data_IF_750819881267
#
_entry.id   IF_750819881267
#
_cell.length_a   1.000
_cell.length_b   1.000
_cell.length_c   1.000
_cell.angle_alpha   90.00
_cell.angle_beta   90.00
_cell.angle_gamma   90.00
#
_symmetry.space_group_name_H-M   'P 1'
#
loop_
_entity.id
_entity.type
_entity.pdbx_description
1 polymer ?
#
# COMPACT_ATOMS: atom_id res chain seq x y z
N UNK A 1 -21.34 -45.06 -0.43
CA UNK A 1 -22.07 -44.12 -0.18
C UNK A 1 -21.74 -43.05 -1.48
N UNK A 2 -22.22 -42.43 -1.95
CA UNK A 2 -21.59 -42.01 -3.20
C UNK A 2 -21.62 -40.48 -2.62
N UNK A 3 -20.33 -39.40 -3.51
CA UNK A 3 -19.77 -38.17 -2.62
C UNK A 3 -21.28 -37.10 -2.58
N UNK A 4 -22.31 -37.42 -4.00
CA UNK A 4 -23.24 -36.70 -3.62
C UNK A 4 -24.80 -36.84 -2.81
N UNK A 5 -24.01 -37.87 -2.14
CA UNK A 5 -25.18 -38.21 -1.19
C UNK A 5 -24.94 -38.09 0.56
N UNK A 6 -23.84 -37.17 -0.29
CA UNK A 6 -22.92 -36.05 1.98
C UNK A 6 -23.93 -35.25 1.73
N UNK A 7 -24.37 -35.50 3.05
CA UNK A 7 -25.52 -33.65 3.76
C UNK A 7 -24.97 -32.66 3.39
N UNK A 8 -25.71 -31.99 3.14
CA UNK A 8 -24.86 -30.21 2.65
C UNK A 8 -24.22 -29.66 3.90
N UNK A 9 -24.49 -29.72 5.09
CA UNK A 9 -24.67 -29.51 6.43
C UNK A 9 -22.35 -29.88 5.98
N UNK A 10 -22.35 -31.13 6.04
CA UNK A 10 -21.15 -31.65 5.81
C UNK A 10 -20.19 -31.06 4.67
N UNK A 11 -21.10 -30.69 3.19
CA UNK A 11 -20.49 -30.52 2.32
C UNK A 11 -20.02 -28.78 2.48
N UNK A 12 -21.01 -28.29 3.21
CA UNK A 12 -20.76 -26.82 3.35
C UNK A 12 -19.46 -26.63 4.16
N UNK A 13 -19.67 -26.99 5.48
CA UNK A 13 -18.69 -26.63 6.70
C UNK A 13 -17.37 -27.42 6.38
N UNK A 14 -17.62 -28.88 5.87
CA UNK A 14 -17.01 -29.57 6.10
C UNK A 14 -15.62 -29.71 4.98
N UNK A 15 -16.33 -29.59 3.75
CA UNK A 15 -15.34 -29.68 2.60
C UNK A 15 -15.31 -28.07 2.01
N UNK A 16 -16.36 -27.65 1.31
CA UNK A 16 -16.10 -26.39 0.48
C UNK A 16 -15.47 -25.05 1.16
N UNK A 17 -16.11 -24.77 2.62
CA UNK A 17 -15.88 -23.63 3.54
C UNK A 17 -14.49 -23.34 4.09
N UNK A 18 -13.72 -24.99 3.83
CA UNK A 18 -12.20 -24.56 4.12
C UNK A 18 -11.22 -24.91 2.75
N UNK A 19 -11.92 -24.94 1.29
CA UNK A 19 -11.49 -24.17 0.14
C UNK A 19 -10.95 -23.08 0.27
N UNK A 20 -9.70 -22.44 0.37
CA UNK A 20 -9.37 -21.01 0.29
C UNK A 20 -9.88 -20.65 -1.40
N UNK A 21 -9.08 -21.65 -2.35
CA UNK A 21 -9.31 -20.77 -3.67
C UNK A 21 -10.65 -21.11 -4.23
N UNK A 22 -11.11 -19.78 -4.73
CA UNK A 22 -12.24 -19.62 -5.55
C UNK A 22 -12.29 -21.18 -6.58
N UNK A 23 -11.15 -20.88 -7.30
CA UNK A 23 -10.89 -21.66 -8.52
C UNK A 23 -11.26 -23.28 -7.88
N UNK A 24 -11.15 -23.80 -6.73
CA UNK A 24 -11.24 -24.96 -6.59
C UNK A 24 -12.81 -24.97 -6.19
N UNK A 25 -13.43 -24.24 -5.42
CA UNK A 25 -14.97 -23.55 -5.49
C UNK A 25 -15.76 -23.99 -6.17
N UNK A 26 -15.10 -23.51 -7.23
CA UNK A 26 -16.00 -23.82 -8.78
C UNK A 26 -15.82 -24.84 -9.39
N UNK A 27 -14.62 -25.71 -9.32
CA UNK A 27 -14.73 -27.01 -9.69
C UNK A 27 -15.32 -28.04 -9.18
N UNK A 28 -16.16 -27.99 -7.70
CA UNK A 28 -16.75 -28.02 -6.63
C UNK A 28 -17.97 -28.35 -7.22
N UNK A 29 -19.01 -27.06 -7.62
CA UNK A 29 -20.11 -26.51 -8.15
C UNK A 29 -20.13 -27.35 -9.52
N UNK A 30 -19.42 -27.67 -10.30
CA UNK A 30 -19.82 -28.23 -11.46
C UNK A 30 -19.90 -29.86 -11.42
N UNK A 31 -19.23 -30.82 -10.09
CA UNK A 31 -19.07 -32.27 -10.16
C UNK A 31 -20.29 -32.19 -10.24
N UNK A 32 -21.76 -31.61 -9.18
CA UNK A 32 -23.59 -32.01 -9.24
C UNK A 32 -23.87 -31.16 -8.60
N UNK A 33 -25.43 -30.95 -8.60
CA UNK A 33 -26.12 -30.68 -8.14
C UNK A 33 -26.40 -30.27 -6.38
N UNK A 34 -25.95 -31.34 -5.84
CA UNK A 34 -25.70 -31.01 -4.44
C UNK A 34 -24.30 -30.18 -3.93
N UNK A 35 -23.62 -30.36 -4.41
CA UNK A 35 -22.18 -29.80 -4.61
C UNK A 35 -22.14 -28.26 -4.95
N UNK A 36 -23.00 -28.33 -6.01
CA UNK A 36 -23.31 -26.49 -6.93
C UNK A 36 -24.05 -26.14 -5.52
N UNK A 37 -25.25 -26.30 -5.03
CA UNK A 37 -26.17 -26.12 -3.77
C UNK A 37 -25.39 -25.57 -2.40
N UNK A 38 -24.35 -26.60 -2.48
CA UNK A 38 -23.44 -26.42 -0.94
C UNK A 38 -22.76 -25.25 -1.32
N UNK A 39 -21.46 -25.20 -2.64
CA UNK A 39 -21.17 -24.01 -3.44
C UNK A 39 -21.93 -22.48 -2.83
N UNK A 40 -22.92 -22.40 -3.51
CA UNK A 40 -23.58 -21.16 -3.34
C UNK A 40 -24.06 -20.54 -2.12
N UNK A 41 -24.36 -21.76 -1.12
CA UNK A 41 -24.73 -21.29 -0.12
C UNK A 41 -23.23 -21.02 0.82
N UNK A 42 -21.81 -21.47 0.67
CA UNK A 42 -20.57 -20.79 0.91
C UNK A 42 -20.35 -19.65 0.27
N UNK A 43 -20.68 -19.29 -0.89
CA UNK A 43 -19.99 -18.19 -1.20
C UNK A 43 -20.88 -17.20 -1.09
N UNK A 44 -21.72 -17.14 -0.20
CA UNK A 44 -22.63 -16.07 0.33
C UNK A 44 -22.00 -15.65 1.71
N UNK A 45 -20.97 -16.63 2.12
CA UNK A 45 -20.74 -16.58 3.67
C UNK A 45 -19.42 -16.34 3.87
N UNK A 46 -18.36 -16.89 2.87
CA UNK A 46 -16.97 -16.39 2.63
C UNK A 46 -16.34 -16.16 1.77
N UNK A 47 -16.88 -14.75 1.15
CA UNK A 47 -15.91 -13.76 0.55
C UNK A 47 -15.10 -12.95 1.55
N UNK A 48 -14.34 -13.54 2.52
CA UNK A 48 -13.06 -13.18 3.05
C UNK A 48 -11.62 -12.78 2.46
N UNK A 49 -11.39 -11.29 2.76
CA UNK A 49 -9.99 -10.96 1.75
C UNK A 49 -8.97 -12.18 2.57
N UNK A 50 -8.25 -12.24 0.98
CA UNK A 50 -6.51 -13.00 1.89
C UNK A 50 -5.98 -11.91 1.93
N UNK A 51 -4.73 -12.21 3.13
CA UNK A 51 -3.44 -11.70 3.31
C UNK A 51 -2.08 -12.22 2.41
N UNK A 52 -1.52 -11.61 1.47
CA UNK A 52 -0.63 -12.20 0.88
C UNK A 52 1.01 -11.77 1.17
N UNK A 53 1.22 -12.65 1.80
CA UNK A 53 2.76 -12.24 2.22
C UNK A 53 3.87 -12.32 0.89
N UNK A 54 4.84 -11.65 1.41
CA UNK A 54 5.95 -10.99 -0.15
C UNK A 54 6.13 -12.64 -0.95
N UNK A 55 6.47 -13.75 -0.49
CA UNK A 55 6.55 -15.01 -0.97
C UNK A 55 5.72 -15.52 -1.57
N UNK A 56 3.94 -15.01 -1.59
CA UNK A 56 3.38 -15.67 -2.64
C UNK A 56 2.43 -17.13 -1.96
N UNK A 57 2.89 -16.91 -0.48
CA UNK A 57 2.09 -17.49 0.25
C UNK A 57 0.94 -16.56 0.90
N UNK A 58 -0.05 -17.42 0.68
CA UNK A 58 -1.92 -16.85 1.39
C UNK A 58 -1.86 -16.73 2.58
N UNK A 59 -2.66 -16.56 3.40
CA UNK A 59 -3.36 -16.88 5.20
C UNK A 59 -4.85 -15.88 3.93
N UNK A 60 -5.75 -17.29 5.01
CA UNK A 60 -7.00 -16.67 4.85
C UNK A 60 -7.46 -16.79 6.37
N UNK A 61 -8.63 -16.09 6.76
CA UNK A 61 -9.37 -15.82 7.94
C UNK A 61 -10.61 -17.12 8.10
N UNK A 62 -10.88 -18.08 8.57
CA UNK A 62 -11.54 -18.75 8.78
C UNK A 62 -12.64 -18.59 9.74
N UNK A 63 -13.67 -18.34 9.87
CA UNK A 63 -14.64 -18.51 10.89
C UNK A 63 -14.93 -19.32 12.09
N UNK A 64 -13.99 -19.28 12.76
CA UNK A 64 -13.71 -20.41 13.95
C UNK A 64 -12.87 -21.56 13.88
N UNK A 65 -12.21 -21.60 12.65
CA UNK A 65 -11.21 -22.72 11.96
C UNK A 65 -9.74 -22.01 12.12
N UNK A 66 -8.91 -22.71 12.62
CA UNK A 66 -7.25 -22.44 12.44
C UNK A 66 -6.87 -21.59 11.08
N UNK A 67 -6.26 -20.85 11.12
CA UNK A 67 -6.11 -20.03 10.20
C UNK A 67 -5.53 -20.68 8.82
N UNK A 68 -5.94 -21.04 7.45
CA UNK A 68 -5.49 -21.86 6.14
C UNK A 68 -4.12 -21.21 5.82
N UNK A 69 -2.61 -21.63 5.46
CA UNK A 69 -2.13 -20.84 4.52
C UNK A 69 -1.91 -22.21 3.45
N UNK A 70 -1.77 -21.25 2.03
CA UNK A 70 -1.16 -21.88 1.03
C UNK A 70 -0.68 -20.79 0.24
N UNK A 71 -0.23 -21.57 -0.64
CA UNK A 71 0.88 -21.19 -1.63
C UNK A 71 -0.06 -20.91 -2.89
N UNK A 72 -0.07 -19.12 -3.34
CA UNK A 72 -0.78 -19.03 -4.62
C UNK A 72 -0.17 -19.97 -5.72
N UNK A 73 -1.28 -20.45 -6.39
CA UNK A 73 -1.01 -21.43 -8.09
C UNK A 73 -0.61 -20.33 -8.89
N UNK A 74 0.70 -20.85 -9.21
CA UNK A 74 1.42 -20.47 -10.37
C UNK A 74 2.32 -19.00 -10.19
N UNK A 75 2.09 -18.79 -8.34
CA UNK A 75 3.12 -17.81 -7.96
C UNK A 75 4.87 -18.03 -8.51
N UNK A 76 5.73 -16.92 -9.19
CA UNK A 76 7.01 -17.18 -9.84
C UNK A 76 7.45 -17.36 -8.20
N UNK A 77 8.90 -18.33 -8.73
CA UNK A 77 9.38 -19.03 -7.34
C UNK A 77 10.68 -17.82 -6.97
N UNK A 78 11.30 -16.78 -7.78
CA UNK A 78 11.87 -15.84 -7.74
C UNK A 78 11.02 -14.43 -7.92
N UNK A 79 9.77 -14.33 -7.09
CA UNK A 79 8.93 -13.19 -7.41
C UNK A 79 9.25 -12.74 -5.67
N UNK A 80 8.92 -11.15 -5.65
CA UNK A 80 8.23 -11.02 -4.23
C UNK A 80 7.23 -9.62 -4.84
N UNK A 81 5.42 -10.79 -3.85
CA UNK A 81 4.52 -9.57 -3.72
C UNK A 81 4.47 -8.39 -3.02
N UNK A 82 4.15 -7.07 -4.08
CA UNK A 82 4.46 -6.03 -3.67
C UNK A 82 3.14 -5.39 -3.19
N UNK A 83 1.79 -6.55 -3.74
CA UNK A 83 0.15 -5.71 -2.94
C UNK A 83 -0.51 -6.18 -3.93
N UNK A 84 -2.03 -6.19 -3.98
CA UNK A 84 -2.81 -6.03 -4.74
C UNK A 84 -2.55 -4.95 -5.59
N UNK A 85 -2.43 -4.79 -6.81
CA UNK A 85 -2.71 -3.75 -7.95
C UNK A 85 -4.17 -3.26 -8.61
N UNK A 86 -5.20 -4.48 -8.72
CA UNK A 86 -6.94 -4.71 -8.51
C UNK A 86 -7.40 -5.74 -8.24
N UNK A 87 -8.54 -5.99 -7.94
CA UNK A 87 -9.46 -7.30 -7.79
C UNK A 87 -8.61 -8.10 -8.85
N UNK A 88 -8.16 -9.30 -7.88
CA UNK A 88 -7.87 -10.05 -8.63
C UNK A 88 -6.10 -10.25 -9.42
N UNK A 89 -5.30 -9.15 -9.29
CA UNK A 89 -4.43 -8.51 -9.74
C UNK A 89 -3.19 -8.21 -8.76
N UNK A 90 -2.24 -9.22 -9.30
CA UNK A 90 -0.93 -9.00 -7.65
C UNK A 90 -0.05 -7.87 -8.41
N UNK A 91 0.94 -7.14 -7.87
CA UNK A 91 1.96 -6.63 -8.59
C UNK A 91 3.47 -7.70 -8.17
N UNK A 92 4.01 -7.82 -8.84
CA UNK A 92 5.50 -8.47 -8.45
C UNK A 92 6.70 -8.02 -8.66
N UNK A 93 7.74 -7.98 -7.98
CA UNK A 93 8.92 -7.97 -8.27
C UNK A 93 9.73 -8.86 -8.17
N UNK A 94 10.39 -9.28 -9.72
CA UNK A 94 11.60 -10.13 -9.48
C UNK A 94 12.95 -9.89 -9.29
N UNK A 95 13.39 -9.17 -8.56
CA UNK A 95 14.55 -8.87 -8.19
C UNK A 95 15.89 -9.97 -7.75
N UNK A 96 16.62 -9.60 -8.39
CA UNK A 96 18.66 -10.60 -8.03
C UNK A 96 18.60 -10.51 -6.16
N UNK A 97 18.04 -9.43 -5.61
CA UNK A 97 18.26 -9.18 -4.46
C UNK A 97 17.57 -10.32 -3.36
N UNK A 98 18.70 -10.99 -2.34
CA UNK A 98 18.45 -12.28 -1.52
C UNK A 98 17.53 -11.19 -0.23
N UNK A 99 18.35 -9.98 -0.09
CA UNK A 99 17.75 -9.22 1.12
C UNK A 99 16.20 -8.84 0.90
N UNK A 100 15.84 -8.55 0.09
CA UNK A 100 14.66 -7.96 -0.24
C UNK A 100 13.74 -9.25 -0.62
N UNK A 101 14.07 -10.24 -0.68
CA UNK A 101 13.15 -11.58 -0.66
C UNK A 101 13.36 -11.96 0.67
N UNK A 102 14.09 -11.62 1.59
CA UNK A 102 14.09 -12.49 2.37
C UNK A 102 13.39 -11.76 3.79
N UNK A 103 12.55 -12.09 4.82
CA UNK A 103 11.73 -11.65 5.58
C UNK A 103 11.84 -10.34 6.65
N UNK A 104 11.55 -9.73 6.36
CA UNK A 104 11.85 -8.08 7.29
C UNK A 104 13.00 -8.76 8.76
N UNK A 105 11.94 -9.44 9.25
CA UNK A 105 12.08 -9.81 10.71
C UNK A 105 13.95 -10.88 10.43
N UNK A 106 13.92 -11.05 9.38
CA UNK A 106 15.76 -11.18 9.16
C UNK A 106 16.76 -10.22 8.65
N UNK A 107 15.85 -9.46 8.34
CA UNK A 107 16.80 -8.45 7.24
C UNK A 107 16.61 -6.96 8.54
N UNK A 108 16.24 -7.29 9.30
CA UNK A 108 15.68 -5.84 10.65
C UNK A 108 16.04 -6.29 11.67
N UNK A 109 16.95 -6.65 12.65
CA UNK A 109 16.75 -6.93 13.62
C UNK A 109 16.64 -6.03 14.79
N UNK A 110 16.14 -5.76 15.52
CA UNK A 110 15.47 -4.28 16.49
C UNK A 110 17.13 -4.36 17.30
N UNK A 111 18.45 -3.30 17.23
CA UNK A 111 18.99 -3.26 17.94
C UNK A 111 18.59 -2.18 18.76
N UNK A 112 19.17 -2.12 20.16
CA UNK A 112 18.89 -1.01 21.04
C UNK A 112 20.20 -0.01 20.88
N UNK A 113 19.84 1.10 20.61
CA UNK A 113 20.89 2.44 20.18
C UNK A 113 20.83 3.53 21.14
N UNK A 114 21.39 2.92 22.45
CA UNK A 114 21.10 3.80 23.67
C UNK A 114 20.08 3.21 24.25
N UNK A 115 19.39 4.57 24.69
CA UNK A 115 17.51 3.45 25.25
C UNK A 115 16.54 3.54 24.22
N UNK A 116 17.06 3.54 22.97
CA UNK A 116 16.32 3.68 22.42
C UNK A 116 16.04 2.56 21.24
N UNK A 117 14.91 1.65 20.61
CA UNK A 117 15.26 0.78 19.94
C UNK A 117 15.15 1.42 18.50
N UNK A 118 15.99 1.00 17.96
CA UNK A 118 16.41 1.27 16.65
C UNK A 118 16.13 -0.15 15.39
N UNK A 119 15.53 -0.03 14.60
CA UNK A 119 15.43 -1.23 13.88
C UNK A 119 16.53 -0.87 13.10
N UNK A 120 17.25 -1.79 12.79
CA UNK A 120 19.19 -1.34 11.80
C UNK A 120 18.18 -1.77 10.34
N UNK A 121 18.20 -1.54 9.56
CA UNK A 121 17.88 -1.73 8.12
C UNK A 121 19.43 -2.06 7.70
N UNK A 122 19.11 -3.56 7.27
CA UNK A 122 20.73 -4.16 6.41
C UNK A 122 20.50 -3.71 4.99
N UNK A 123 19.73 -2.79 4.52
CA UNK A 123 19.81 -2.63 3.21
C UNK A 123 20.58 -1.35 3.10
N UNK A 124 21.37 -1.90 2.35
CA UNK A 124 22.84 -0.53 2.22
C UNK A 124 22.05 0.18 0.67
N UNK A 125 22.32 1.46 0.98
CA UNK A 125 21.99 2.37 -0.31
C UNK A 125 23.00 2.93 -1.15
N UNK A 126 24.21 2.43 -0.75
CA UNK A 126 25.25 1.83 -2.00
C UNK A 126 25.36 0.47 -2.66
N UNK A 127 24.31 -0.26 -2.23
CA UNK A 127 24.27 -1.45 -2.98
C UNK A 127 23.01 -1.54 -4.10
N UNK A 128 22.81 -1.28 -5.56
CA UNK A 128 22.43 -1.41 -6.19
C UNK A 128 21.83 -3.18 -6.68
N UNK A 129 20.12 -2.94 -6.95
CA UNK A 129 19.42 -4.60 -7.01
C UNK A 129 19.29 -4.59 -8.84
N UNK A 130 18.90 -5.04 -9.61
CA UNK A 130 18.20 -5.49 -10.58
C UNK A 130 16.74 -6.43 -10.17
N UNK A 131 15.82 -5.14 -10.99
CA UNK A 131 14.62 -5.74 -10.76
C UNK A 131 13.74 -6.04 -11.59
N UNK A 132 12.58 -6.55 -12.18
CA UNK A 132 12.00 -6.47 -13.11
C UNK A 132 10.38 -6.53 -12.72
N UNK A 133 9.77 -5.76 -12.63
CA UNK A 133 8.12 -5.79 -12.36
C UNK A 133 7.54 -6.58 -13.41
N UNK A 134 6.01 -6.97 -12.97
CA UNK A 134 5.30 -7.31 -12.91
C UNK A 134 3.97 -7.24 -12.66
N UNK A 135 2.56 -7.58 -13.39
CA UNK A 135 1.00 -7.94 -13.14
C UNK A 135 1.08 -9.50 -13.01
N UNK A 136 0.80 -10.16 -11.87
CA UNK A 136 -0.03 -11.53 -12.03
C UNK A 136 -1.29 -11.67 -12.12
N UNK A 137 -2.13 -12.58 -12.57
CA UNK A 137 -3.39 -12.80 -12.33
C UNK A 137 -3.44 -14.07 -11.59
N UNK A 138 -4.08 -14.92 -10.29
CA UNK A 138 -3.44 -16.04 -9.77
C UNK A 138 -4.77 -16.85 -10.29
N UNK A 139 -6.01 -16.03 -11.06
CA UNK A 139 -7.24 -16.94 -11.27
C UNK A 139 -7.28 -17.12 -12.57
N UNK A 140 -6.64 -16.03 -13.43
CA UNK A 140 -6.97 -16.48 -14.73
C UNK A 140 -5.08 -17.27 -15.72
N UNK A 141 -3.96 -17.17 -14.68
CA UNK A 141 -2.71 -17.71 -14.33
C UNK A 141 -2.44 -16.67 -16.00
N UNK A 142 -2.49 -15.28 -15.92
CA UNK A 142 -1.87 -13.86 -16.95
C UNK A 142 -0.86 -13.24 -16.02
N UNK A 143 0.29 -12.98 -16.64
CA UNK A 143 1.28 -11.78 -15.89
C UNK A 143 1.98 -11.64 -17.32
N UNK A 144 1.56 -10.12 -16.90
CA UNK A 144 1.78 -8.71 -17.80
C UNK A 144 3.12 -7.97 -17.42
N UNK A 145 4.41 -8.21 -17.80
CA UNK A 145 5.85 -7.68 -17.43
C UNK A 145 5.60 -6.06 -17.70
N UNK A 146 6.40 -5.47 -16.74
CA UNK A 146 6.32 -3.95 -17.25
C UNK A 146 7.31 -3.37 -17.43
N UNK A 147 7.98 -3.86 -18.68
CA UNK A 147 9.35 -2.93 -19.27
C UNK A 147 9.58 -1.73 -19.21
N UNK A 148 8.81 -1.17 -19.13
CA UNK A 148 8.70 0.75 -19.02
C UNK A 148 9.11 0.85 -17.89
N UNK A 149 8.24 0.15 -16.70
CA UNK A 149 8.68 0.54 -15.38
C UNK A 149 10.34 0.19 -15.19
N UNK A 150 10.73 -0.70 -15.33
CA UNK A 150 11.85 -1.79 -15.32
C UNK A 150 13.38 -0.39 -15.67
N UNK A 151 12.87 0.06 -17.02
CA UNK A 151 13.50 1.14 -17.32
C UNK A 151 13.46 2.44 -16.58
N UNK A 152 12.70 2.49 -15.50
CA UNK A 152 12.45 4.03 -14.54
C UNK A 152 13.59 3.23 -12.91
N UNK A 153 12.85 2.06 -13.10
CA UNK A 153 12.86 1.57 -11.69
C UNK A 153 13.33 0.21 -11.50
N UNK A 154 14.79 -0.23 -12.62
CA UNK A 154 14.83 -2.02 -12.84
C UNK A 154 16.06 -1.40 -12.59
N UNK A 155 17.18 -0.49 -11.96
CA UNK A 155 18.07 -0.58 -11.08
C UNK A 155 18.38 0.20 -10.10
N UNK A 156 17.86 -0.12 -8.89
CA UNK A 156 17.80 0.80 -7.76
C UNK A 156 18.80 0.03 -6.60
N UNK A 157 18.89 0.72 -5.20
CA UNK A 157 19.41 0.52 -4.36
C UNK A 157 18.83 -0.29 -3.42
N UNK A 158 19.15 -0.93 -2.43
CA UNK A 158 18.70 -2.17 -1.72
C UNK A 158 17.32 -1.72 -0.64
N UNK A 159 17.05 0.15 -0.21
CA UNK A 159 16.81 0.26 0.48
C UNK A 159 15.31 0.90 -0.56
N UNK A 160 15.61 0.96 -1.65
CA UNK A 160 14.60 1.60 -2.49
C UNK A 160 13.03 0.68 -2.35
N UNK A 161 12.05 1.15 -2.33
CA UNK A 161 10.81 0.21 -2.22
C UNK A 161 9.48 0.79 -3.23
N UNK A 162 9.16 -0.06 -3.80
CA UNK A 162 7.79 0.03 -4.37
C UNK A 162 6.80 -0.04 -2.86
N UNK A 163 6.11 0.65 -2.67
CA UNK A 163 4.99 0.80 -1.80
C UNK A 163 3.62 0.63 -2.06
N UNK A 164 2.93 1.35 -3.16
CA UNK A 164 1.77 1.03 -3.61
C UNK A 164 1.77 0.72 -4.84
N UNK A 165 0.72 -0.11 -5.86
CA UNK A 165 0.95 -0.35 -6.92
C UNK A 165 -0.58 -0.27 -7.45
N UNK A 166 -1.14 0.54 -8.08
CA UNK A 166 -2.83 0.64 -8.63
C UNK A 166 -2.76 0.24 -10.25
N UNK A 167 -4.07 -0.79 -10.51
CA UNK A 167 -4.45 -0.32 -11.89
C UNK A 167 -5.61 0.19 -11.98
N UNK A 168 -5.57 1.13 -13.04
CA UNK A 168 -6.94 2.20 -13.27
C UNK A 168 -7.99 1.34 -13.51
N UNK A 169 -7.84 -0.02 -14.08
CA UNK A 169 -9.06 -0.87 -14.11
C UNK A 169 -8.31 -2.58 -14.20
N UNK A 170 -9.42 -3.54 -14.64
CA UNK A 170 -8.61 -4.69 -14.49
C UNK A 170 -8.25 -5.41 -15.85
N UNK A 171 -7.80 -4.14 -16.97
CA UNK A 171 -7.71 -4.41 -18.32
C UNK A 171 -6.25 -4.70 -18.03
N UNK A 172 -5.37 -5.52 -18.40
CA UNK A 172 -3.72 -5.90 -18.52
C UNK A 172 -3.35 -5.02 -19.16
N UNK A 173 -3.60 -4.33 -20.16
CA UNK A 173 -2.62 -2.89 -20.76
C UNK A 173 -3.18 -1.66 -20.75
N UNK A 174 -3.82 -2.03 -19.33
CA UNK A 174 -4.43 0.15 -19.33
C UNK A 174 -3.59 0.37 -18.38
N UNK A 175 -3.63 1.60 -17.29
CA UNK A 175 -2.59 2.69 -16.94
C UNK A 175 -2.45 1.53 -15.39
N UNK A 176 -1.21 2.07 -15.25
CA UNK A 176 -0.92 1.53 -13.49
C UNK A 176 -0.34 2.68 -13.08
N UNK A 177 -0.69 3.28 -11.75
CA UNK A 177 0.00 3.81 -11.32
C UNK A 177 1.05 3.14 -9.94
N UNK A 178 2.32 3.58 -9.66
CA UNK A 178 3.05 3.36 -8.92
C UNK A 178 3.56 4.06 -8.13
N UNK A 179 3.38 3.72 -6.90
CA UNK A 179 4.04 4.79 -5.80
C UNK A 179 5.59 4.32 -5.41
N UNK A 180 6.52 4.99 -4.74
CA UNK A 180 7.63 4.80 -4.19
C UNK A 180 8.54 5.44 -3.25
N UNK A 181 9.14 5.02 -2.25
CA UNK A 181 9.99 5.99 -1.21
C UNK A 181 10.51 6.45 -2.35
N UNK A 182 11.33 6.64 -3.11
CA UNK A 182 12.30 7.39 -3.61
C UNK A 182 11.45 9.29 -3.53
N UNK A 183 12.21 10.20 -3.77
CA UNK A 183 11.58 11.26 -3.99
C UNK A 183 12.04 11.65 -5.44
N UNK A 184 12.75 11.18 -6.45
CA UNK A 184 13.22 11.50 -7.88
C UNK A 184 11.95 10.46 -8.79
N UNK A 185 11.15 9.94 -8.30
CA UNK A 185 10.38 9.40 -8.47
C UNK A 185 9.23 8.70 -7.43
N UNK A 186 8.54 9.52 -6.63
CA UNK A 186 7.53 9.45 -5.93
C UNK A 186 6.09 8.90 -6.50
N UNK A 187 5.91 9.03 -7.69
CA UNK A 187 4.71 9.03 -8.75
C UNK A 187 5.17 8.20 -9.76
N UNK A 188 5.35 7.44 -9.96
CA UNK A 188 5.36 6.89 -11.76
C UNK A 188 4.15 6.38 -12.21
N UNK A 189 3.56 6.74 -13.32
CA UNK A 189 2.60 5.89 -14.33
C UNK A 189 3.07 5.42 -15.56
N UNK A 190 2.79 3.86 -15.45
CA UNK A 190 3.39 3.22 -16.54
C UNK A 190 1.85 2.60 -17.34
N UNK A 191 2.28 2.12 -18.45
CA UNK A 191 1.34 1.48 -19.31
C UNK A 191 2.02 0.64 -20.24
N UNK A 192 2.35 -0.86 -20.27
CA UNK A 192 2.73 -1.89 -20.94
C UNK A 192 2.45 -1.40 -22.24
N UNK A 193 3.59 -1.75 -22.75
CA UNK A 193 3.66 -1.32 -24.38
C UNK A 193 3.22 0.23 -24.68
N UNK A 194 3.64 0.81 -24.21
CA UNK A 194 3.02 2.21 -24.49
C UNK A 194 4.61 3.38 -23.79
N UNK A 195 4.70 3.32 -22.30
CA UNK A 195 5.99 4.03 -22.22
C UNK A 195 5.43 4.38 -20.30
N UNK A 196 6.02 5.26 -20.00
CA UNK A 196 6.00 5.88 -18.54
C UNK A 196 5.96 7.18 -18.45
N UNK A 197 5.64 7.71 -17.40
CA UNK A 197 5.61 9.18 -16.88
C UNK A 197 5.91 9.03 -15.33
N UNK A 198 6.96 9.71 -15.54
CA UNK A 198 7.18 10.50 -13.68
C UNK A 198 6.39 11.82 -13.45
N UNK A 199 5.98 11.31 -12.19
CA UNK A 199 5.64 13.12 -11.92
C UNK A 199 6.48 13.39 -11.46
N UNK A 200 6.98 14.85 -11.17
CA UNK A 200 7.30 15.95 -10.50
C UNK A 200 6.85 15.67 -8.99
N UNK A 201 8.02 15.95 -8.58
CA UNK A 201 8.03 15.49 -6.80
C UNK A 201 7.01 16.16 -6.01
N UNK A 202 5.88 15.61 -5.31
CA UNK A 202 4.89 16.77 -4.51
C UNK A 202 4.70 15.93 -3.27
N UNK A 203 5.81 15.28 -2.60
CA UNK A 203 5.48 14.29 -1.65
C UNK A 203 3.94 13.45 -1.48
N UNK A 204 4.01 13.08 -2.13
CA UNK A 204 2.61 12.14 -2.54
C UNK A 204 2.78 11.09 -1.34
N UNK A 205 1.80 10.64 -0.48
CA UNK A 205 1.95 9.49 0.66
C UNK A 205 1.02 8.60 0.32
N UNK A 206 0.18 8.76 -0.21
CA UNK A 206 -0.90 8.08 -1.08
C UNK A 206 -1.74 8.47 -1.90
N UNK A 207 -1.96 6.97 -3.25
CA UNK A 207 -3.01 7.44 -4.38
C UNK A 207 -4.03 7.03 -4.11
N UNK A 208 -5.14 7.33 -5.22
CA UNK A 208 -6.12 6.54 -5.61
C UNK A 208 -6.55 6.86 -6.64
N UNK A 209 -7.44 6.11 -7.63
CA UNK A 209 -8.17 6.28 -8.48
C UNK A 209 -9.24 6.51 -8.22
N UNK A 210 -10.20 8.31 -8.97
CA UNK A 210 -11.49 8.15 -8.64
C UNK A 210 -12.07 8.63 -10.03
N UNK A 211 -12.74 7.58 -10.45
CA UNK A 211 -13.01 7.38 -12.26
C UNK A 211 -11.92 7.19 -13.31
N UNK A 212 -12.18 7.46 -14.51
CA UNK A 212 -11.05 6.56 -15.55
C UNK A 212 -10.06 7.80 -16.19
N UNK A 213 -10.41 9.61 -15.39
CA UNK A 213 -9.40 10.51 -16.06
C UNK A 213 -8.65 11.02 -15.23
N UNK A 214 -8.74 10.49 -14.10
CA UNK A 214 -7.83 11.52 -12.33
C UNK A 214 -7.28 10.45 -11.57
N UNK A 215 -6.27 10.67 -11.66
CA UNK A 215 -5.01 9.97 -10.32
C UNK A 215 -5.56 11.31 -8.83
N UNK A 216 -5.52 10.87 -7.80
CA UNK A 216 -5.64 11.97 -6.58
C UNK A 216 -4.69 11.46 -5.98
N UNK A 217 -3.91 12.45 -5.35
CA UNK A 217 -2.20 11.94 -4.52
C UNK A 217 -2.90 12.69 -3.39
N UNK A 218 -2.46 12.47 -2.09
CA UNK A 218 -2.56 12.97 -1.09
C UNK A 218 -1.31 13.41 -0.12
N UNK A 219 -0.69 14.93 0.70
CA UNK A 219 0.44 15.14 0.42
C UNK A 219 0.69 14.56 2.16
N UNK A 220 1.82 14.57 3.04
CA UNK A 220 1.63 15.00 4.41
C UNK A 220 1.10 15.56 5.03
N UNK A 221 1.22 16.85 4.54
CA UNK A 221 -0.06 17.93 5.04
C UNK A 221 -1.50 18.11 4.50
N UNK A 222 -1.66 16.47 4.25
CA UNK A 222 -3.45 16.92 3.92
C UNK A 222 -3.71 17.23 2.96
N UNK A 223 -2.91 17.50 1.82
CA UNK A 223 -3.55 18.28 1.08
C UNK A 223 -4.11 17.33 -0.40
N UNK A 224 -4.53 17.67 -1.18
CA UNK A 224 -5.33 16.60 -2.42
C UNK A 224 -4.87 17.30 -3.78
N UNK A 225 -4.30 16.43 -4.69
CA UNK A 225 -3.59 16.90 -5.98
C UNK A 225 -5.02 15.75 -6.64
N UNK A 226 -5.30 16.33 -7.86
CA UNK A 226 -5.82 16.26 -8.96
C UNK A 226 -4.83 16.19 -10.45
N UNK A 227 -4.58 14.70 -10.65
CA UNK A 227 -3.11 14.38 -12.09
C UNK A 227 -4.35 13.85 -12.85
N UNK A 228 -4.50 15.01 -13.78
CA UNK A 228 -5.96 14.90 -15.26
C UNK A 228 -4.74 14.17 -16.06
N UNK A 229 -5.20 12.84 -16.38
CA UNK A 229 -4.90 11.71 -17.12
C UNK A 229 -4.83 11.60 -18.34
N UNK A 230 -3.66 11.68 -19.40
CA UNK A 230 -4.17 12.00 -20.42
C UNK A 230 -2.99 10.99 -21.40
N UNK A 231 -3.04 10.50 -22.33
CA UNK A 231 -2.24 10.48 -23.51
C UNK A 231 -0.59 11.25 -24.57
N UNK A 232 -0.09 11.30 -24.86
CA UNK A 232 0.69 12.05 -26.16
C UNK A 232 0.17 10.79 -27.26
N UNK A 233 0.93 11.81 -28.48
CA UNK A 233 0.83 11.33 -29.91
C UNK A 233 0.58 9.68 -30.14
N UNK A 234 1.70 8.93 -29.10
CA UNK A 234 2.46 8.10 -29.15
C UNK A 234 1.49 6.78 -28.34
N UNK A 235 0.79 7.49 -27.68
CA UNK A 235 -0.12 6.49 -26.20
C UNK A 235 0.56 6.36 -24.99
N UNK A 236 1.73 7.49 -24.66
CA UNK A 236 2.29 7.16 -23.34
C UNK A 236 1.37 8.44 -22.52
N UNK A 237 1.23 7.14 -21.27
CA UNK A 237 0.80 7.96 -20.05
C UNK A 237 1.43 9.54 -19.86
N UNK A 238 0.56 11.07 -19.85
CA UNK A 238 1.13 11.97 -19.43
C UNK A 238 -0.33 12.54 -18.54
N UNK A 239 0.26 13.62 -17.89
CA UNK A 239 -0.26 14.31 -17.07
C UNK A 239 -0.92 15.64 -17.62
N UNK A 240 -2.39 15.92 -18.38
CA UNK A 240 -2.63 16.58 -19.09
C UNK A 240 -2.61 18.38 -18.49
N UNK A 241 -3.35 18.24 -16.95
CA UNK A 241 -3.10 19.25 -15.50
C UNK A 241 -3.13 18.73 -14.39
N UNK A 242 -2.41 19.30 -13.41
CA UNK A 242 -2.59 19.22 -11.87
C UNK A 242 -3.49 20.40 -11.44
N UNK A 243 -4.05 19.66 -10.47
CA UNK A 243 -5.03 20.95 -9.77
C UNK A 243 -4.92 20.54 -8.26
N UNK A 244 -4.47 21.72 -7.34
CA UNK A 244 -4.63 21.19 -6.34
C UNK A 244 -6.05 21.68 -5.51
N UNK A 245 -6.78 20.84 -5.24
CA UNK A 245 -8.61 20.38 -5.22
C UNK A 245 -8.33 21.27 -3.95
N UNK A 246 -7.82 20.48 -2.66
CA UNK A 246 -7.89 20.78 -0.98
C UNK A 246 -6.46 21.52 -0.65
N UNK A 247 -6.74 22.36 -0.51
CA UNK A 247 -5.31 23.24 0.36
C UNK A 247 -5.42 23.28 2.17
N UNK A 248 -4.52 22.51 2.53
CA UNK A 248 -4.50 22.63 3.78
C UNK A 248 -3.70 23.98 4.13
N UNK A 249 -3.76 25.38 5.07
CA UNK A 249 -3.18 26.10 5.27
C UNK A 249 -2.25 25.90 6.29
N UNK A 250 -2.29 24.69 7.50
CA UNK A 250 -1.60 24.68 8.04
C UNK A 250 -0.30 23.37 7.98
N UNK A 251 -0.26 22.87 6.23
CA UNK A 251 0.56 22.07 5.53
C UNK A 251 2.29 22.38 5.90
N UNK A 252 2.71 23.84 5.99
CA UNK A 252 3.20 24.21 6.63
C UNK A 252 4.23 23.55 7.69
N UNK A 253 3.49 23.42 8.50
CA UNK A 253 4.25 23.24 9.58
C UNK A 253 3.95 21.53 9.74
N UNK A 254 3.56 20.54 8.51
CA UNK A 254 4.28 18.89 8.49
C UNK A 254 5.24 19.16 7.29
N UNK A 255 5.90 20.17 6.86
CA UNK A 255 7.26 20.04 5.87
C UNK A 255 8.85 20.69 6.73
N UNK A 256 8.67 21.11 8.06
CA UNK A 256 9.37 21.65 8.88
C UNK A 256 10.79 22.07 8.68
N UNK A 257 10.93 21.93 7.53
CA UNK A 257 12.63 22.88 7.08
C UNK A 257 12.58 22.79 4.88
N UNK A 258 11.34 22.58 4.73
CA UNK A 258 11.08 22.96 2.98
C UNK A 258 9.93 24.05 3.11
N UNK A 259 10.04 24.77 3.15
CA UNK A 259 9.03 26.21 2.64
C UNK A 259 8.66 25.81 1.28
N UNK A 260 8.37 24.66 0.87
CA UNK A 260 7.47 24.87 -0.74
C UNK A 260 6.89 25.17 -0.94
N UNK A 261 6.63 25.89 -2.33
CA UNK A 261 5.60 27.36 -2.46
C UNK A 261 5.27 26.22 -4.18
N UNK A 262 4.00 26.12 -4.38
CA UNK A 262 3.07 25.35 -5.54
C UNK A 262 3.65 26.18 -7.17
N UNK A 263 3.63 25.44 -7.74
CA UNK A 263 4.45 26.13 -9.48
C UNK A 263 3.21 26.96 -9.81
N UNK A 264 1.75 27.17 -9.48
CA UNK A 264 1.18 28.60 -9.59
C UNK A 264 1.82 29.78 -8.92
N UNK A 265 2.16 29.44 -7.28
CA UNK A 265 2.70 30.42 -6.64
C UNK A 265 3.95 30.70 -7.40
N UNK A 266 4.93 29.91 -7.43
CA UNK A 266 6.07 30.77 -8.19
C UNK A 266 5.84 31.31 -9.50
N UNK A 267 4.83 30.91 -9.94
CA UNK A 267 4.64 31.88 -11.37
C UNK A 267 4.19 33.26 -10.71
N UNK A 268 3.70 33.30 -9.80
CA UNK A 268 3.55 34.63 -9.45
C UNK A 268 4.23 35.49 -8.47
N UNK A 269 5.15 34.77 -8.06
CA UNK A 269 6.58 35.22 -7.07
C UNK A 269 7.51 35.57 -8.14
N UNK A 270 7.67 35.71 -8.83
CA UNK A 270 8.56 35.60 -10.56
C UNK A 270 8.56 37.24 -10.50
N UNK A 271 7.85 38.27 -9.95
CA UNK A 271 8.28 39.34 -10.20
C UNK A 271 8.45 40.07 -8.23
N UNK A 272 9.47 39.81 -7.89
CA UNK A 272 9.96 41.62 -7.69
C UNK A 272 11.14 40.16 -6.34
N UNK A 273 12.42 40.89 -6.54
CA UNK A 273 13.38 41.03 -5.96
C UNK A 273 14.14 40.10 -5.37
N UNK A 274 14.57 39.73 -5.84
CA UNK A 274 16.63 39.48 -5.66
C UNK A 274 17.06 40.06 -4.37
N UNK A 275 16.66 39.50 -2.86
CA UNK A 275 17.10 40.20 -1.39
C UNK A 275 18.49 39.04 -1.21
N UNK A 276 19.46 38.50 -1.51
CA UNK A 276 20.56 38.85 -0.31
C UNK A 276 20.37 37.83 0.67
N UNK A 277 20.35 36.53 0.70
CA UNK A 277 20.39 35.39 1.43
C UNK A 277 21.72 34.99 1.48
N UNK A 278 22.21 36.08 2.58
CA UNK A 278 23.82 35.68 2.53
C UNK A 278 23.44 34.44 3.73
N UNK A 279 24.06 33.09 3.51
CA UNK A 279 24.20 31.98 4.30
C UNK A 279 25.80 32.17 4.38
N UNK A 280 26.17 32.53 5.48
CA UNK A 280 27.81 32.97 6.29
C UNK A 280 27.87 31.24 6.20
N UNK A 281 29.02 31.05 5.95
CA UNK A 281 30.15 29.96 5.60
C UNK A 281 30.08 29.38 7.23
N UNK A 282 29.81 28.04 7.05
CA UNK A 282 30.51 27.44 8.44
C UNK A 282 31.59 26.50 7.43
N UNK A 283 32.86 26.94 8.23
CA UNK A 283 34.02 26.20 7.92
C UNK A 283 33.71 24.93 8.63
N UNK A 284 33.85 23.42 7.88
CA UNK A 284 34.98 22.41 8.64
C UNK A 284 35.46 21.30 7.78
N UNK A 285 36.21 20.84 7.76
CA UNK A 285 37.31 19.83 7.57
C UNK A 285 37.65 19.50 6.12
N UNK A 286 39.03 20.10 5.76
CA UNK A 286 39.58 19.20 4.60
C UNK A 286 39.89 17.75 5.14
N UNK A 287 39.10 16.73 4.14
CA UNK A 287 40.08 15.42 4.23
C UNK A 287 40.34 15.02 2.74
N UNK A 288 42.26 14.48 3.07
CA UNK A 288 42.79 14.10 2.04
C UNK A 288 42.42 13.08 1.15
N UNK A 289 42.59 13.28 -0.37
CA UNK A 289 42.94 12.42 -1.61
C UNK A 289 42.80 11.05 -1.02
N UNK A 290 41.92 9.94 -1.63
CA UNK A 290 42.63 8.50 -2.06
C UNK A 290 42.10 8.31 -3.45
N UNK A 291 43.51 8.30 -4.25
CA UNK A 291 43.78 7.86 -5.47
C UNK A 291 42.69 7.05 -6.14
N UNK A 292 42.24 7.84 -7.36
CA UNK A 292 41.84 7.24 -8.59
C UNK A 292 41.99 5.76 -8.73
N UNK A 293 40.39 5.95 -8.58
CA UNK A 293 39.63 4.81 -9.02
C UNK A 293 38.81 4.53 -10.31
N UNK A 294 39.27 4.52 -11.59
CA UNK A 294 39.05 4.95 -12.98
C UNK A 294 37.74 3.57 -13.09
N UNK A 295 36.28 3.43 -12.41
CA UNK A 295 35.52 2.78 -12.93
C UNK A 295 34.99 3.77 -13.69
N UNK A 296 34.99 3.47 -15.37
CA UNK A 296 34.48 4.31 -16.19
C UNK A 296 32.63 3.94 -16.15
N UNK A 297 32.02 5.16 -16.43
CA UNK A 297 30.83 5.24 -17.58
C UNK A 297 29.55 4.48 -17.32
N UNK A 298 29.36 4.56 -16.18
CA UNK A 298 27.27 3.97 -15.19
C UNK A 298 27.03 5.41 -14.48
N UNK A 299 26.87 6.86 -14.65
CA UNK A 299 26.68 7.66 -14.16
C UNK A 299 25.25 8.44 -13.93
N UNK A 300 24.34 7.40 -14.97
CA UNK A 300 22.98 7.36 -14.78
C UNK A 300 22.00 7.10 -13.98
N UNK A 301 22.80 5.73 -12.96
CA UNK A 301 22.13 4.69 -12.55
C UNK A 301 21.67 5.27 -11.07
N UNK A 302 23.11 6.29 -10.57
CA UNK A 302 23.04 6.43 -8.94
C UNK A 302 21.42 7.97 -8.82
N UNK A 303 21.08 8.09 -9.90
CA UNK A 303 19.80 9.57 -9.53
C UNK A 303 18.85 8.94 -8.40
N UNK A 304 18.41 7.66 -8.50
CA UNK A 304 17.29 7.49 -7.51
C UNK A 304 17.95 6.83 -6.14
N UNK A 305 18.83 6.91 -5.98
CA UNK A 305 19.52 6.40 -4.62
C UNK A 305 19.73 7.95 -3.09
N UNK A 306 19.26 8.87 -4.00
CA UNK A 306 19.62 9.87 -3.00
C UNK A 306 18.88 9.96 -1.59
N UNK A 307 19.71 9.98 -0.65
CA UNK A 307 19.23 9.10 0.63
C UNK A 307 17.87 9.81 1.57
N UNK A 308 17.55 10.58 0.91
CA UNK A 308 16.17 11.23 1.43
C UNK A 308 14.85 10.65 0.36
N UNK A 309 14.17 9.31 1.61
CA UNK A 309 13.42 9.04 1.47
C UNK A 309 11.74 9.14 1.69
N UNK A 310 10.77 8.86 0.43
CA UNK A 310 9.53 9.51 1.68
C UNK A 310 9.39 7.95 2.35
N UNK A 311 8.27 9.11 3.68
CA UNK A 311 7.80 7.86 4.55
C UNK A 311 7.02 7.77 4.64
N UNK A 312 6.57 6.13 4.78
CA UNK A 312 5.57 5.82 4.67
C UNK A 312 3.98 6.10 4.27
N UNK A 313 2.72 5.60 4.38
CA UNK A 313 1.88 6.45 4.42
C UNK A 313 1.26 7.21 6.12
N UNK A 314 1.95 6.25 6.82
CA UNK A 314 2.78 6.13 8.29
C UNK A 314 3.57 7.08 8.80
N UNK A 315 3.33 8.02 9.31
CA UNK A 315 4.14 8.79 9.73
C UNK A 315 4.50 9.16 11.30
N UNK A 316 5.80 9.30 12.13
CA UNK A 316 5.84 9.52 13.25
C UNK A 316 5.14 10.74 13.56
N UNK A 317 3.91 10.45 14.59
CA UNK A 317 3.65 11.52 15.07
C UNK A 317 3.59 12.15 16.69
N UNK A 318 4.51 11.88 16.59
CA UNK A 318 5.13 12.25 18.34
C UNK A 318 5.41 11.22 19.19
N UNK A 319 5.04 11.69 20.88
CA UNK A 319 5.25 10.91 21.49
C UNK A 319 4.35 10.79 22.54
N UNK A 320 3.90 9.82 23.11
CA UNK A 320 2.34 9.38 23.49
C UNK A 320 2.25 10.25 25.60
N UNK A 321 1.78 10.74 25.65
CA UNK A 321 1.41 11.01 26.96
C UNK A 321 2.12 9.99 28.36
N UNK A 322 3.52 10.30 28.72
CA UNK A 322 4.09 9.67 29.63
C UNK A 322 4.94 10.54 30.55
N UNK A 323 5.08 10.58 31.62
CA UNK A 323 6.00 11.31 32.21
C UNK A 323 7.18 10.59 32.76
N UNK A 324 7.41 9.00 32.43
CA UNK A 324 8.64 8.52 32.26
C UNK A 324 9.40 8.55 31.23
N UNK A 325 10.39 9.23 31.78
CA UNK A 325 12.03 9.29 30.64
C UNK A 325 12.94 8.54 29.90
N UNK A 326 12.24 6.84 30.47
CA UNK A 326 12.91 6.28 30.35
C UNK A 326 12.67 5.37 28.82
N UNK A 327 11.78 5.20 28.67
CA UNK A 327 10.93 4.89 27.17
C UNK A 327 9.63 5.54 26.38
N UNK A 328 9.11 6.66 26.11
CA UNK A 328 8.12 7.18 25.42
C UNK A 328 7.64 6.30 24.44
N UNK A 329 6.16 5.98 25.01
CA UNK A 329 5.47 5.72 23.67
C UNK A 329 5.51 6.35 22.31
N UNK A 330 5.70 5.83 21.24
CA UNK A 330 5.48 6.36 20.21
C UNK A 330 4.23 6.48 19.43
N UNK A 331 3.93 7.49 18.61
CA UNK A 331 2.53 7.66 18.26
C UNK A 331 2.68 8.07 16.42
N UNK A 332 2.19 7.40 16.16
CA UNK A 332 1.77 7.23 14.29
C UNK A 332 0.79 7.36 13.87
N UNK A 333 0.98 7.91 12.53
CA UNK A 333 -0.42 8.53 11.68
C UNK A 333 0.14 8.34 9.90
N UNK A 334 -1.33 7.17 10.41
CA UNK A 334 -1.08 6.84 8.67
C UNK A 334 -2.43 7.94 7.98
N UNK A 335 -2.33 8.15 6.92
CA UNK A 335 -2.73 8.44 5.77
C UNK A 335 -3.46 7.97 4.56
N UNK A 336 -4.57 7.24 4.65
CA UNK A 336 -5.29 6.72 3.71
C UNK A 336 -6.23 7.19 3.04
N UNK A 337 -5.63 7.14 1.20
CA UNK A 337 -7.25 7.50 0.45
C UNK A 337 -7.74 6.34 -0.27
N UNK A 338 -9.43 5.86 -0.05
CA UNK A 338 -10.28 4.93 -0.24
C UNK A 338 -11.29 5.65 -0.63
N UNK A 339 -12.04 4.77 -2.04
CA UNK A 339 -12.71 5.11 -2.90
C UNK A 339 -13.68 4.44 -1.93
N UNK A 340 -14.93 4.65 -1.51
CA UNK A 340 -16.17 4.84 -1.03
C UNK A 340 -16.84 3.71 -2.71
N UNK A 341 -17.86 2.92 -1.24
CA UNK A 341 -19.10 2.00 -2.69
C UNK A 341 -19.80 3.27 -3.20
N UNK A 342 -20.18 4.18 -2.95
CA UNK A 342 -20.88 5.69 -3.67
C UNK A 342 -20.46 6.27 -4.42
N UNK A 343 -19.00 5.92 -4.09
CA UNK A 343 -18.24 6.89 -5.19
C UNK A 343 -17.33 8.18 -4.77
N UNK A 344 -17.24 7.91 -3.33
CA UNK A 344 -17.16 9.46 -2.94
C UNK A 344 -15.59 8.86 -2.46
N UNK A 345 -14.54 10.07 -2.72
CA UNK A 345 -13.62 9.95 -2.03
C UNK A 345 -13.08 10.21 -0.39
N UNK A 346 -12.15 9.14 0.21
CA UNK A 346 -12.39 9.20 1.79
C UNK A 346 -10.71 9.60 1.91
N UNK A 347 -10.48 10.37 2.94
CA UNK A 347 -9.48 10.44 3.83
C UNK A 347 -9.50 9.24 4.87
N UNK A 348 -8.74 8.61 5.07
CA UNK A 348 -9.17 7.68 6.93
C UNK A 348 -7.71 8.26 6.84
N UNK A 349 -7.34 8.76 8.54
CA UNK A 349 -6.82 9.05 9.42
C UNK A 349 -6.50 7.77 10.68
N UNK A 350 -5.18 7.23 10.30
CA UNK A 350 -5.00 5.72 11.46
C UNK A 350 -4.15 6.18 12.72
N UNK A 351 -4.77 6.86 13.87
CA UNK A 351 -3.44 6.94 14.30
C UNK A 351 -3.34 5.50 15.77
N UNK A 352 -2.53 5.39 15.83
CA UNK A 352 -1.68 3.75 16.51
C UNK A 352 -0.83 4.95 17.85
N UNK A 353 -0.26 3.80 18.63
CA UNK A 353 0.51 3.98 19.72
C UNK A 353 1.31 2.61 19.40
N UNK A 354 3.10 2.72 19.25
CA UNK A 354 3.95 1.54 19.38
C UNK A 354 4.68 1.81 20.58
N UNK A 355 4.54 0.89 21.31
CA UNK A 355 4.92 0.96 23.06
C UNK A 355 6.02 -0.23 22.82
N UNK A 356 7.21 -0.23 22.66
CA UNK A 356 8.49 -1.54 22.60
C UNK A 356 8.24 -2.57 23.48
N UNK A 357 7.10 -2.13 24.73
CA UNK A 357 6.98 -3.52 25.15
C UNK A 357 5.62 -4.09 25.33
N UNK A 358 4.96 -3.48 24.60
CA UNK A 358 3.59 -4.49 24.35
C UNK A 358 3.15 -4.10 22.66
N UNK A 359 2.39 -5.07 22.00
CA UNK A 359 1.43 -4.59 20.99
C UNK A 359 1.20 -3.51 20.56
N UNK A 360 1.60 -3.29 19.22
CA UNK A 360 0.67 -1.32 19.15
C UNK A 360 -0.57 -1.83 19.05
N UNK A 361 -1.41 -0.70 19.37
CA UNK A 361 -2.91 -0.74 19.35
C UNK A 361 -3.33 0.68 18.40
N UNK A 362 -4.46 0.35 18.60
CA UNK A 362 -5.08 1.66 17.67
C UNK A 362 -5.56 2.54 18.79
N UNK A 363 -5.22 3.60 18.82
CA UNK A 363 -5.93 4.80 19.49
C UNK A 363 -7.14 5.67 18.90
N UNK A 364 -7.06 5.45 17.62
CA UNK A 364 -8.13 6.83 16.83
C UNK A 364 -8.35 6.40 15.66
N UNK A 365 -9.49 6.38 14.90
CA UNK A 365 -9.67 6.06 13.28
C UNK A 365 -10.38 7.82 12.49
N UNK A 366 -10.32 8.48 12.20
CA UNK A 366 -10.89 9.59 11.81
C UNK A 366 -11.15 9.26 10.17
N UNK A 367 -12.13 9.85 9.97
CA UNK A 367 -12.98 9.53 8.31
C UNK A 367 -12.97 11.34 8.00
N UNK A 368 -12.76 11.17 6.89
CA UNK A 368 -13.00 12.43 5.87
C UNK A 368 -13.44 12.72 4.48
N UNK A 369 -14.42 13.35 4.37
CA UNK A 369 -14.78 13.18 2.84
C UNK A 369 -14.47 14.37 2.03
N UNK A 370 -13.68 14.18 0.86
CA UNK A 370 -13.61 15.58 -0.01
C UNK A 370 -14.81 16.12 -0.69
N UNK A 371 -14.85 17.14 -0.07
CA UNK A 371 -15.99 17.84 -0.61
C UNK A 371 -15.07 19.29 -1.72
N UNK A 372 -15.00 18.49 -2.85
CA UNK A 372 -14.42 18.99 -4.13
C UNK A 372 -15.67 20.54 -4.22
N UNK A 373 -16.53 20.22 -3.81
CA UNK A 373 -17.23 21.95 -4.40
C UNK A 373 -16.98 23.12 -3.49
N UNK A 374 -16.48 22.84 -2.28
CA UNK A 374 -15.40 23.73 -1.02
C UNK A 374 -14.18 23.47 -0.83
N UNK A 375 -13.48 23.05 -2.10
CA UNK A 375 -11.95 22.80 -1.88
C UNK A 375 -11.71 22.01 -0.78
N UNK A 376 -12.02 21.09 0.56
CA UNK A 376 -11.88 21.11 1.65
C UNK A 376 -12.30 19.90 2.49
N UNK A 377 -11.67 19.22 3.08
CA UNK A 377 -12.11 18.12 3.81
C UNK A 377 -13.11 17.93 5.13
N UNK A 378 -14.04 17.46 4.81
CA UNK A 378 -15.56 17.15 5.08
C UNK A 378 -15.17 16.06 6.71
N UNK A 379 -15.89 16.49 7.80
CA UNK A 379 -15.90 14.93 8.80
C UNK A 379 -16.98 14.19 8.15
N UNK A 380 -16.43 12.68 8.50
CA UNK A 380 -17.64 12.15 8.11
C UNK A 380 -17.32 11.06 9.76
N UNK A 381 -18.82 10.91 10.12
CA UNK A 381 -19.01 10.09 11.03
C UNK A 381 -19.06 9.02 11.04
N UNK A 382 -17.81 8.48 10.49
CA UNK A 382 -17.90 7.19 9.77
C UNK A 382 -18.21 6.27 8.64
N UNK A 383 -18.27 5.51 8.34
CA UNK A 383 -18.39 4.74 7.27
C UNK A 383 -19.85 4.29 6.98
N UNK A 384 -20.02 4.88 5.72
CA UNK A 384 -21.60 4.41 5.27
C UNK A 384 -22.36 3.19 5.63
N UNK A 385 -23.79 2.53 5.36
CA UNK A 385 -24.67 1.72 5.93
C UNK A 385 -24.06 0.63 4.62
N UNK A 386 -23.46 -0.47 5.64
CA UNK A 386 -23.35 -1.88 4.39
C UNK A 386 -21.63 -1.76 3.90
N UNK A 387 -21.14 -0.76 4.28
CA UNK A 387 -19.39 -0.74 4.48
C UNK A 387 -18.25 -0.95 4.98
N UNK A 388 -17.46 -1.94 5.07
CA UNK A 388 -15.95 -1.95 5.84
C UNK A 388 -14.91 -1.58 4.63
N UNK A 389 -13.99 -1.59 5.76
CA UNK A 389 -12.90 -0.92 4.57
C UNK A 389 -11.26 -1.49 5.45
N UNK A 390 -10.44 -1.82 4.62
CA UNK A 390 -9.36 -2.99 4.88
C UNK A 390 -8.16 -1.43 4.42
N UNK A 391 -7.67 -1.38 5.71
CA UNK A 391 -6.05 -0.62 5.08
C UNK A 391 -5.00 -1.16 5.68
N UNK A 392 -4.21 -1.30 4.31
CA UNK A 392 -2.35 -1.37 4.44
C UNK A 392 -1.63 -0.37 3.62
N UNK A 393 -0.52 -0.22 4.38
CA UNK A 393 0.55 0.75 3.12
C UNK A 393 0.56 0.37 1.67
N UNK A 394 0.14 -1.17 1.37
CA UNK A 394 0.30 -1.43 0.01
C UNK A 394 -1.29 -1.66 -0.90
N UNK A 395 -2.41 -1.63 0.00
CA UNK A 395 -3.30 -2.00 -0.92
C UNK A 395 -4.66 -1.19 0.55
N UNK A 396 -5.80 -0.24 0.11
CA UNK A 396 -6.87 0.45 0.79
C UNK A 396 -7.84 0.21 -0.24
N UNK A 397 -8.75 -0.23 0.35
CA UNK A 397 -9.86 -0.97 -0.14
C UNK A 397 -11.65 -0.59 0.92
N UNK A 398 -12.64 -0.08 -0.32
CA UNK A 398 -13.56 -0.26 0.15
C UNK A 398 -14.37 -1.69 0.04
N UNK A 399 -15.14 -2.03 0.91
CA UNK A 399 -15.98 -3.46 0.29
C UNK A 399 -17.45 -3.11 1.34
N UNK A 400 -18.42 -4.31 0.54
CA UNK A 400 -19.46 -4.24 1.05
C UNK A 400 -19.39 -5.61 1.91
N UNK A 401 -20.11 -5.08 3.60
CA UNK A 401 -19.95 -5.95 4.32
C UNK A 401 -20.82 -7.13 3.97
N UNK A 402 -20.14 -8.21 4.21
CA UNK A 402 -20.54 -9.50 3.97
C UNK A 402 -19.97 -10.28 4.60
N UNK A 403 -21.26 -11.87 4.84
CA UNK A 403 -19.80 -13.00 5.06
C UNK A 403 -19.33 -12.95 6.54
N UNK A 404 -18.03 -12.98 6.90
CA UNK A 404 -17.29 -12.56 7.81
C UNK A 404 -17.06 -11.28 8.13
N UNK A 405 -16.71 -10.14 7.19
CA UNK A 405 -16.81 -8.86 7.20
C UNK A 405 -17.89 -7.66 7.65
N UNK A 406 -17.71 -7.39 9.01
CA UNK A 406 -18.76 -6.50 9.23
C UNK A 406 -18.59 -5.00 9.08
N UNK A 407 -20.29 -4.72 9.10
CA UNK A 407 -20.60 -3.22 8.46
C UNK A 407 -19.48 -2.30 9.65
N UNK A 408 -19.28 -1.27 9.00
CA UNK A 408 -18.50 0.08 10.03
C UNK A 408 -17.21 -0.58 10.64
N UNK A 409 -16.31 -1.92 10.28
CA UNK A 409 -15.10 -1.61 10.51
C UNK A 409 -14.13 -1.23 9.93
N UNK A 410 -13.17 -1.36 10.26
CA UNK A 410 -12.00 -1.17 9.70
C UNK A 410 -10.84 -2.24 10.29
N UNK A 411 -10.40 -2.52 9.07
CA UNK A 411 -9.35 -3.51 9.53
C UNK A 411 -8.04 -3.61 9.01
N UNK A 412 -6.74 -3.84 9.82
CA UNK A 412 -5.42 -3.16 9.57
C UNK A 412 -4.54 -4.40 9.00
N UNK A 413 -3.43 -4.84 8.53
CA UNK A 413 -2.41 -6.03 8.67
C UNK A 413 -1.51 -5.49 9.48
N UNK A 414 -0.96 -4.11 9.89
CA UNK A 414 -0.34 -4.05 10.84
C UNK A 414 -0.75 -4.77 12.39
N UNK A 415 -2.05 -4.88 12.73
CA UNK A 415 -2.71 -4.90 14.01
C UNK A 415 -3.56 -5.77 13.57
N UNK A 416 -3.33 -6.90 13.26
CA UNK A 416 -4.39 -8.12 12.47
C UNK A 416 -5.23 -8.54 13.65
N UNK A 417 -5.25 -8.11 15.54
CA UNK A 417 -6.00 -8.87 16.07
C UNK A 417 -6.85 -7.40 16.59
N UNK A 418 -6.79 -6.55 16.22
CA UNK A 418 -7.76 -5.85 16.43
C UNK A 418 -8.84 -5.00 14.84
N UNK A 419 -9.67 -4.64 15.36
CA UNK A 419 -10.16 -4.27 14.29
C UNK A 419 -11.31 -2.72 15.03
N UNK A 420 -11.82 -1.81 14.21
CA UNK A 420 -11.87 -0.66 14.95
C UNK A 420 -13.61 -0.22 13.86
N UNK A 421 -14.60 -0.40 15.15
CA UNK A 421 -15.85 -0.32 15.55
C UNK A 421 -15.91 1.22 14.69
N UNK A 422 -16.51 1.98 13.73
CA UNK A 422 -16.47 3.36 12.96
C UNK A 422 -18.08 3.65 14.10
N UNK A 423 -19.13 2.87 14.49
CA UNK A 423 -19.93 3.12 15.43
C UNK A 423 -20.24 3.85 16.88
N UNK A 424 -19.19 2.42 17.12
CA UNK A 424 -18.64 3.05 18.60
C UNK A 424 -17.93 4.24 19.10
N UNK A 425 -16.86 4.05 17.86
CA UNK A 425 -15.15 4.57 18.12
C UNK A 425 -14.62 4.27 18.82
N UNK A 426 -14.53 2.74 18.76
CA UNK A 426 -13.65 1.86 19.83
C UNK A 426 -12.79 0.54 18.88
N UNK A 427 -11.76 0.10 19.17
CA UNK A 427 -11.17 -1.43 19.56
C UNK A 427 -11.89 -1.86 19.25
N UNK A 428 -12.04 -3.05 18.96
CA UNK A 428 -12.43 -4.29 19.13
C UNK A 428 -11.69 -5.57 19.01
N UNK A 429 -11.66 -6.62 19.50
CA UNK A 429 -10.89 -7.93 18.95
C UNK A 429 -11.65 -8.46 17.86
N UNK A 430 -10.43 -8.78 16.67
CA UNK A 430 -10.49 -8.96 15.44
C UNK A 430 -11.49 -10.56 15.48
N UNK A 431 -12.62 -10.53 14.86
CA UNK A 431 -13.16 -11.85 14.55
C UNK A 431 -12.40 -13.11 14.08
N UNK A 432 -11.95 -12.42 13.42
CA UNK A 432 -11.00 -13.53 13.11
C UNK A 432 -9.62 -13.72 13.82
N UNK A 433 -9.54 -14.15 14.70
CA UNK A 433 -8.57 -14.45 15.67
C UNK A 433 -7.75 -15.71 15.28
N UNK A 434 -6.61 -15.92 14.69
CA UNK A 434 -5.79 -16.44 14.16
C UNK A 434 -5.17 -16.56 13.10
N UNK A 435 -4.43 -15.16 12.74
CA UNK A 435 -3.91 -14.91 12.11
C UNK A 435 -2.46 -15.09 12.39
N UNK A 436 -1.84 -16.28 11.36
CA UNK A 436 -0.39 -16.43 11.63
C UNK A 436 0.39 -15.18 12.15
N UNK A 437 0.98 -15.06 12.83
CA UNK A 437 1.79 -13.92 14.00
C UNK A 437 2.73 -13.13 12.38
N UNK A 438 3.14 -13.78 11.78
CA UNK A 438 3.93 -14.14 10.13
C UNK A 438 3.42 -13.22 9.54
N UNK A 439 2.51 -12.79 9.57
CA UNK A 439 1.20 -11.89 9.10
C UNK A 439 1.19 -10.45 9.58
N UNK A 440 1.33 -10.21 10.50
CA UNK A 440 1.64 -9.39 11.37
C UNK A 440 3.42 -8.58 11.53
N UNK A 441 3.69 -9.53 11.43
CA UNK A 441 5.43 -9.81 11.13
C UNK A 441 5.51 -9.23 9.61
N UNK A 442 5.28 -9.58 8.63
CA UNK A 442 5.86 -9.58 6.97
C UNK A 442 5.17 -8.04 6.72
N UNK A 443 5.35 -7.55 6.15
CA UNK A 443 5.13 -6.73 4.98
C UNK A 443 3.89 -7.26 4.29
N UNK A 444 2.96 -7.30 4.47
CA UNK A 444 1.58 -8.35 4.06
C UNK A 444 0.48 -6.91 3.07
N UNK A 445 0.09 -7.49 2.84
CA UNK A 445 -1.27 -7.07 1.65
C UNK A 445 -2.28 -7.28 1.93
N UNK A 446 -3.28 -6.36 2.11
CA UNK A 446 -5.40 -6.94 1.42
C UNK A 446 -5.00 -7.32 0.09
N UNK A 447 -5.50 -8.57 -0.20
CA UNK A 447 -5.59 -9.33 -1.80
C UNK A 447 -7.31 -9.48 -1.64
N UNK A 448 -8.33 -9.10 -2.71
CA UNK A 448 -9.71 -9.43 -2.83
C UNK A 448 -9.70 -10.47 -4.01
N UNK A 449 -9.96 -11.59 -3.92
CA UNK A 449 -10.50 -12.64 -5.16
C UNK A 449 -11.74 -12.33 -5.93
N UNK A 450 -11.77 -12.87 -6.96
CA UNK A 450 -12.59 -11.99 -8.01
C UNK A 450 -13.96 -12.30 -6.87
N UNK A 451 -15.56 -11.83 -7.31
CA UNK A 451 -16.72 -12.36 -6.68
C UNK A 451 -17.04 -13.73 -8.21
N UNK A 452 -17.10 -15.09 -7.26
CA UNK A 452 -17.42 -16.37 -8.08
C UNK A 452 -18.92 -15.88 -8.39
N UNK A 453 -19.41 -15.64 -9.33
CA UNK A 453 -20.60 -15.66 -10.11
C UNK A 453 -20.99 -17.22 -10.26
N UNK A 454 -21.84 -18.01 -9.54
CA UNK A 454 -21.72 -19.47 -9.95
C UNK A 454 -23.30 -19.87 -10.07
#
# INVERSE_FOLDING_TARGET
MSWADLPLDVLVDGVIARLPIPGDRARLAAVCRAWRAAAREVVSHIQLPWIVLPYGTVCTAGRGAACSSFRIPGFPDEATCLGAAHDGWLALDRTDDVVGRTSWFRTTWPVVVGDTWKHVMLGKSDVNHKHAYALHNPFSDVTVPLPELDAVIGRVAETFRVRKVLMRSPAPDDLVAVMTNSWNCNVILCRAGKGTFVLPYYRIVDVAFLGEDTLYGITTGEELLAFHLGEDDDGRPNVARIELVIKNTLANYYYDEFGWLWPAEVASTSSNNDEDMDMDDDDYMEEDDPAVVDDGDDDQADSFNGDEMVSDSEVFDGYGDGEDLQVKDELYLGRYLVRSLSGELLLVRHQWQSCPRSPSYTRKVEFFKADFSAGKWAAAGGLAKGEAIFLSPSHSKCVRASGGVREGFVYYTKQMDDVFDTRSGTVRAAITAGWPELCALEKSGWFFPPELVV
#
